data_IF_475553495870
#
_entry.id   IF_475553495870
#
_cell.length_a   1.000
_cell.length_b   1.000
_cell.length_c   1.000
_cell.angle_alpha   90.00
_cell.angle_beta   90.00
_cell.angle_gamma   90.00
#
_symmetry.space_group_name_H-M   'P 1'
#
loop_
_entity.id
_entity.type
_entity.pdbx_description
1 polymer ?
#
# COMPACT_ATOMS: atom_id res chain seq x y z
N UNK A 1 -18.54 -7.55 12.46
CA UNK A 1 -16.83 -6.96 12.13
C UNK A 1 -17.03 -5.98 11.75
N UNK A 2 -16.04 -5.29 12.19
CA UNK A 2 -16.04 -3.73 11.88
C UNK A 2 -14.43 -4.03 10.47
N UNK A 3 -15.07 -3.74 9.69
CA UNK A 3 -13.94 -3.88 8.31
C UNK A 3 -12.94 -2.48 8.17
N UNK A 4 -13.69 -1.55 9.05
CA UNK A 4 -13.10 0.06 9.04
C UNK A 4 -11.68 0.52 8.96
N UNK A 5 -10.88 -0.39 9.34
CA UNK A 5 -9.64 0.20 9.68
C UNK A 5 -8.54 -0.68 8.82
N UNK A 6 -8.63 -1.79 8.07
CA UNK A 6 -7.34 -2.56 7.25
C UNK A 6 -7.24 -1.56 5.89
N UNK A 7 -6.06 -1.64 5.18
CA UNK A 7 -5.67 -0.63 4.18
C UNK A 7 -6.25 -2.11 3.04
N UNK A 8 -6.99 -1.25 1.89
CA UNK A 8 -6.67 -1.64 0.87
C UNK A 8 -6.25 -0.56 -0.25
N UNK A 9 -5.57 -1.22 -1.38
CA UNK A 9 -4.97 -0.86 -2.66
C UNK A 9 -5.70 -0.84 -4.27
N UNK A 10 -5.70 -0.11 -5.02
CA UNK A 10 -6.04 -0.48 -6.56
C UNK A 10 -4.51 -0.10 -7.10
N UNK A 11 -4.78 -0.68 -7.98
CA UNK A 11 -3.45 -0.38 -9.16
C UNK A 11 -4.43 0.54 -10.73
N UNK A 12 -4.44 1.94 -10.69
CA UNK A 12 -5.12 2.22 -11.64
C UNK A 12 -4.11 1.98 -12.79
N UNK A 13 -5.27 1.65 -14.10
CA UNK A 13 -4.62 1.92 -15.58
C UNK A 13 -4.10 3.00 -16.29
N UNK A 14 -3.68 4.31 -15.00
CA UNK A 14 -2.77 5.50 -15.65
C UNK A 14 -1.11 5.33 -14.57
N UNK A 15 -0.65 3.66 -14.62
CA UNK A 15 0.08 3.79 -13.66
C UNK A 15 0.86 4.00 -12.18
N UNK A 16 -0.68 4.63 -11.56
CA UNK A 16 -0.52 5.02 -9.97
C UNK A 16 -0.94 3.88 -9.06
N UNK A 17 -0.31 3.76 -8.18
CA UNK A 17 -1.29 2.63 -6.96
C UNK A 17 -2.19 3.95 -6.16
N UNK A 18 -3.07 3.95 -5.79
CA UNK A 18 -3.63 4.73 -4.51
C UNK A 18 -3.90 3.53 -3.60
N UNK A 19 -4.07 4.15 -2.05
CA UNK A 19 -4.14 3.09 -1.40
C UNK A 19 -4.85 3.91 -0.19
N UNK A 20 -6.09 3.02 0.06
CA UNK A 20 -7.38 3.33 0.79
C UNK A 20 -7.69 2.79 2.00
N UNK A 21 -7.98 3.47 3.07
CA UNK A 21 -8.55 2.97 4.61
C UNK A 21 -9.81 3.78 4.57
N UNK A 22 -10.94 2.91 5.11
CA UNK A 22 -12.10 2.90 5.63
C UNK A 22 -12.30 3.59 4.81
N UNK A 23 -12.68 3.52 3.63
CA UNK A 23 -13.36 4.19 2.27
C UNK A 23 -12.86 5.83 1.41
N UNK A 24 -11.33 5.86 2.58
CA UNK A 24 -10.85 7.50 2.14
C UNK A 24 -9.53 7.23 1.41
N UNK A 25 -8.83 8.00 0.97
CA UNK A 25 -7.63 7.65 0.40
C UNK A 25 -6.51 8.35 1.51
N UNK A 26 -5.60 7.55 1.87
CA UNK A 26 -4.56 6.97 2.51
C UNK A 26 -3.48 7.49 2.16
N UNK A 27 -2.96 7.40 0.62
CA UNK A 27 -1.66 7.14 0.01
C UNK A 27 -1.62 7.27 -1.64
N UNK A 28 -0.75 8.22 -1.86
CA UNK A 28 -0.81 7.32 -3.67
C UNK A 28 0.54 7.64 -4.07
N UNK A 29 1.07 6.12 -4.64
CA UNK A 29 2.45 5.69 -4.84
C UNK A 29 2.15 6.11 -6.38
N UNK A 30 3.34 6.95 -6.97
CA UNK A 30 3.67 7.46 -8.50
C UNK A 30 4.94 7.15 -8.74
N UNK A 31 5.19 6.92 -10.16
CA UNK A 31 6.02 6.93 -11.15
C UNK A 31 6.61 4.81 -11.16
N UNK A 32 6.89 4.55 -12.22
CA UNK A 32 7.40 3.33 -12.49
C UNK A 32 8.18 2.40 -11.72
N UNK A 33 9.03 2.59 -10.90
CA UNK A 33 9.91 2.20 -10.43
C UNK A 33 9.63 2.40 -8.60
N UNK A 34 8.95 2.92 -8.17
CA UNK A 34 8.07 2.97 -7.02
C UNK A 34 6.79 2.40 -6.96
N UNK A 35 5.87 2.15 -8.12
CA UNK A 35 4.81 1.25 -8.09
C UNK A 35 5.56 -0.03 -8.50
N UNK A 36 6.54 -0.48 -8.71
CA UNK A 36 7.03 -1.76 -9.16
C UNK A 36 7.53 -2.35 -7.59
N UNK A 37 8.77 -1.70 -6.95
CA UNK A 37 8.79 -2.12 -5.76
C UNK A 37 7.50 -1.81 -4.96
N UNK A 38 6.59 -1.17 -4.42
CA UNK A 38 5.58 -1.48 -3.74
C UNK A 38 4.84 -2.72 -4.01
N UNK A 39 4.50 -3.10 -5.65
CA UNK A 39 4.28 -5.05 -6.14
C UNK A 39 4.85 -5.47 -5.74
N UNK A 40 6.16 -5.39 -5.89
CA UNK A 40 6.96 -6.67 -5.17
C UNK A 40 7.34 -6.79 -3.73
N UNK A 41 6.71 -5.47 -3.26
CA UNK A 41 6.44 -5.84 -1.09
C UNK A 41 5.72 -6.53 -0.62
N UNK A 42 4.47 -6.20 -1.87
CA UNK A 42 3.09 -6.58 -1.06
C UNK A 42 3.19 -8.41 -1.93
N UNK A 43 3.55 -8.64 -2.97
CA UNK A 43 3.76 -9.82 -3.32
C UNK A 43 4.49 -11.20 -2.31
N UNK A 44 5.57 -10.43 -1.87
CA UNK A 44 6.69 -10.95 -0.61
C UNK A 44 5.74 -10.90 0.59
N UNK A 45 5.34 -9.79 0.84
CA UNK A 45 4.82 -9.86 2.25
C UNK A 45 3.51 -11.33 2.49
N UNK A 46 3.35 -11.33 4.02
CA UNK A 46 2.73 -12.80 4.23
C UNK A 46 1.25 -12.24 4.14
N UNK A 47 0.40 -13.26 3.69
CA UNK A 47 -0.83 -13.21 3.68
C UNK A 47 -1.84 -12.30 5.06
N UNK A 48 -2.72 -11.67 4.62
CA UNK A 48 -3.57 -11.33 6.19
C UNK A 48 -2.19 -9.84 6.42
N UNK A 49 -1.82 -9.89 7.64
CA UNK A 49 -0.89 -8.86 8.69
C UNK A 49 0.53 -8.46 7.55
N UNK A 50 1.20 -9.23 7.04
CA UNK A 50 2.17 -8.62 6.38
C UNK A 50 1.38 -7.57 5.70
N UNK A 51 0.80 -7.99 4.25
CA UNK A 51 0.27 -7.29 3.12
C UNK A 51 -0.10 -5.50 4.32
N UNK A 52 -0.64 -5.90 5.35
CA UNK A 52 -1.02 -4.46 6.17
C UNK A 52 -0.58 -3.86 6.21
N UNK A 53 1.16 -4.49 7.19
CA UNK A 53 2.24 -3.55 7.42
C UNK A 53 2.96 -2.43 6.21
N UNK A 54 3.05 -3.63 5.23
CA UNK A 54 3.65 -2.49 3.89
C UNK A 54 2.38 -1.76 3.47
N UNK A 55 1.43 -1.60 3.24
CA UNK A 55 0.29 -0.43 3.40
C UNK A 55 0.48 0.38 3.83
N UNK A 56 0.57 -0.16 5.19
CA UNK A 56 0.77 1.03 6.45
C UNK A 56 1.81 1.59 6.06
N UNK A 57 3.01 0.70 6.20
CA UNK A 57 4.43 1.54 5.61
C UNK A 57 4.46 2.82 4.50
N UNK A 58 4.17 2.27 3.22
CA UNK A 58 3.60 3.29 2.12
C UNK A 58 2.63 4.26 2.67
N UNK A 59 2.00 4.39 3.26
CA UNK A 59 1.28 5.19 3.88
C UNK A 59 1.50 6.58 4.87
N UNK A 60 2.26 5.91 5.17
CA UNK A 60 2.88 6.91 6.83
C UNK A 60 4.35 7.28 6.41
N UNK A 61 5.16 6.73 5.31
CA UNK A 61 6.21 7.12 5.06
C UNK A 61 7.66 6.75 5.86
N UNK A 62 7.12 5.55 6.54
CA UNK A 62 8.28 5.09 7.36
C UNK A 62 9.05 4.54 6.48
N UNK A 63 10.09 5.10 5.63
CA UNK A 63 11.02 4.14 5.25
C UNK A 63 11.54 3.88 6.06
N UNK A 64 12.13 2.42 6.29
CA UNK A 64 13.08 2.44 7.50
C UNK A 64 14.38 2.91 7.10
N UNK A 65 15.24 3.93 7.58
CA UNK A 65 16.74 4.40 7.67
C UNK A 65 17.17 2.83 7.59
N UNK A 66 18.36 3.77 6.58
CA UNK A 66 19.63 2.47 6.04
C UNK A 66 20.62 2.29 7.50
#
# INVERSE_FOLDING_TARGET
MHPSRLFGYEHRANGTVVITRGCRIAGVVRGDSEVDRFLTELAEATAGTGRQQVLARWVTGAVPAA
#
